data_IF_517975780224
#
_entry.id   IF_517975780224
#
_cell.length_a   1.000
_cell.length_b   1.000
_cell.length_c   1.000
_cell.angle_alpha   90.00
_cell.angle_beta   90.00
_cell.angle_gamma   90.00
#
_symmetry.space_group_name_H-M   'P 1'
#
loop_
_entity.id
_entity.type
_entity.pdbx_description
1 polymer ?
#
# COMPACT_ATOMS: atom_id res chain seq x y z
N UNK A 1 -2.78 16.28 -14.58
CA UNK A 1 -1.47 15.45 -15.09
C UNK A 1 -1.92 14.16 -14.35
N UNK A 2 -1.36 13.22 -14.74
CA UNK A 2 -1.57 12.00 -14.05
C UNK A 2 -0.28 11.21 -13.31
N UNK A 3 -0.19 10.54 -12.56
CA UNK A 3 1.08 9.85 -12.26
C UNK A 3 1.21 8.14 -12.64
N UNK A 4 2.14 8.15 -13.38
CA UNK A 4 2.21 7.01 -14.35
C UNK A 4 3.19 5.97 -13.94
N UNK A 5 2.70 4.46 -13.20
CA UNK A 5 3.80 3.72 -13.07
C UNK A 5 3.46 2.35 -13.81
N UNK A 6 4.13 1.88 -14.32
CA UNK A 6 4.09 0.63 -15.11
C UNK A 6 4.41 -0.90 -14.29
N UNK A 7 3.10 -1.29 -14.97
CA UNK A 7 2.88 -3.10 -14.28
C UNK A 7 4.33 -3.88 -14.10
N UNK A 8 5.34 -3.45 -14.39
CA UNK A 8 6.69 -4.13 -14.72
C UNK A 8 7.43 -3.42 -13.41
N UNK A 9 7.08 -2.43 -12.82
CA UNK A 9 7.86 -1.60 -11.48
C UNK A 9 6.85 -1.92 -10.48
N UNK A 10 5.98 -2.23 -10.51
CA UNK A 10 5.02 -3.07 -9.32
C UNK A 10 5.57 -4.58 -8.90
N UNK A 11 5.61 -4.99 -10.32
CA UNK A 11 5.80 -6.38 -10.25
C UNK A 11 7.37 -6.68 -9.80
N UNK A 12 8.52 -5.52 -9.93
CA UNK A 12 9.75 -5.40 -9.33
C UNK A 12 9.82 -5.26 -7.56
N UNK A 13 8.82 -4.32 -7.15
CA UNK A 13 8.43 -4.01 -5.89
C UNK A 13 7.96 -5.25 -4.76
N UNK A 14 7.12 -5.85 -5.95
CA UNK A 14 6.71 -7.02 -5.07
C UNK A 14 7.56 -8.36 -5.23
N UNK A 15 8.61 -8.33 -5.73
CA UNK A 15 8.84 -9.63 -6.02
C UNK A 15 8.60 -10.86 -6.53
N UNK A 16 7.56 -10.35 -7.91
CA UNK A 16 6.32 -11.03 -8.81
C UNK A 16 7.29 -11.15 -10.10
N UNK A 17 7.77 -12.35 -10.48
CA UNK A 17 8.46 -13.25 -11.69
C UNK A 17 7.58 -13.53 -13.01
N UNK A 18 6.49 -13.95 -12.02
CA UNK A 18 5.12 -14.53 -13.12
C UNK A 18 4.01 -13.62 -13.63
N UNK A 19 3.60 -13.96 -14.66
CA UNK A 19 2.42 -13.23 -15.09
C UNK A 19 1.09 -13.34 -15.15
N UNK A 20 0.55 -14.41 -13.98
CA UNK A 20 -0.84 -14.23 -13.40
C UNK A 20 -1.71 -12.84 -12.93
N UNK A 21 -0.47 -12.56 -12.56
CA UNK A 21 -1.26 -11.00 -11.75
C UNK A 21 -0.86 -10.02 -12.44
N UNK A 22 -0.76 -10.00 -13.98
CA UNK A 22 -0.30 -8.86 -15.03
C UNK A 22 -1.72 -8.39 -14.59
N UNK A 23 -3.15 -8.97 -15.02
CA UNK A 23 -3.84 -7.97 -14.93
C UNK A 23 -4.80 -7.75 -13.77
N UNK A 24 -4.37 -8.19 -12.90
CA UNK A 24 -4.74 -7.70 -11.67
C UNK A 24 -4.23 -6.36 -10.88
N UNK A 25 -2.54 -6.63 -11.67
CA UNK A 25 -1.82 -4.90 -11.56
C UNK A 25 -2.56 -3.79 -11.97
N UNK A 26 -2.96 -4.22 -13.58
CA UNK A 26 -3.24 -3.42 -14.50
C UNK A 26 -4.33 -2.48 -13.91
N UNK A 27 -5.56 -3.61 -13.27
CA UNK A 27 -6.70 -3.20 -12.30
C UNK A 27 -6.37 -2.33 -11.21
N UNK A 28 -5.43 -2.34 -10.97
CA UNK A 28 -4.68 -1.78 -9.72
C UNK A 28 -4.63 -0.18 -9.29
N UNK A 29 -3.78 -0.51 -10.55
CA UNK A 29 -3.52 0.98 -11.33
C UNK A 29 -4.37 1.78 -11.90
N UNK A 30 -5.31 1.31 -12.15
CA UNK A 30 -6.23 1.85 -12.69
C UNK A 30 -7.53 2.60 -11.56
N UNK A 31 -7.34 2.07 -10.67
CA UNK A 31 -8.36 1.58 -9.66
C UNK A 31 -7.50 3.10 -8.52
N UNK A 32 -6.26 2.50 -7.94
CA UNK A 32 -5.74 3.36 -7.26
C UNK A 32 -5.34 5.01 -7.41
N UNK A 33 -4.35 4.81 -8.32
CA UNK A 33 -3.92 5.82 -9.20
C UNK A 33 -4.69 7.04 -9.02
N UNK A 34 -6.23 7.20 -9.68
CA UNK A 34 -6.90 8.12 -9.41
C UNK A 34 -7.66 8.42 -8.24
N UNK A 35 -7.10 7.56 -6.77
CA UNK A 35 -7.67 7.89 -5.96
C UNK A 35 -6.68 8.49 -5.08
N UNK A 36 -5.18 8.20 -5.33
CA UNK A 36 -4.23 8.72 -4.67
C UNK A 36 -3.75 10.17 -5.38
N UNK A 37 -3.94 10.76 -6.51
CA UNK A 37 -3.81 11.82 -7.63
C UNK A 37 -4.50 12.86 -6.85
N UNK A 38 -6.42 12.42 -6.55
CA UNK A 38 -7.07 12.76 -5.71
C UNK A 38 -6.84 13.27 -4.31
N UNK A 39 -6.02 12.72 -3.79
CA UNK A 39 -5.51 12.63 -2.33
C UNK A 39 -4.29 14.26 -1.99
N UNK A 40 -3.68 14.00 -3.06
CA UNK A 40 -2.42 14.87 -3.24
C UNK A 40 -3.15 16.23 -3.51
N UNK A 41 -2.03 17.10 -3.10
CA UNK A 41 -2.05 18.55 -3.65
C UNK A 41 -1.72 18.91 -4.66
N UNK A 42 -3.08 19.68 -5.92
CA UNK A 42 -2.48 19.76 -7.29
C UNK A 42 -1.33 20.48 -7.58
N UNK A 43 -0.90 21.34 -6.60
CA UNK A 43 0.78 22.15 -6.54
C UNK A 43 1.38 20.89 -6.97
N UNK A 44 1.78 20.08 -6.18
CA UNK A 44 2.70 18.75 -6.46
C UNK A 44 2.79 17.70 -7.85
N UNK A 45 1.41 18.14 -8.04
CA UNK A 45 1.26 17.22 -9.38
C UNK A 45 1.70 18.32 -10.19
N UNK A 46 1.20 19.46 -10.37
CA UNK A 46 1.74 20.27 -11.79
C UNK A 46 3.45 20.42 -11.33
N UNK A 47 4.07 20.18 -10.25
CA UNK A 47 6.00 20.00 -10.11
C UNK A 47 6.53 18.76 -11.29
N UNK A 48 6.16 19.01 -12.37
CA UNK A 48 6.79 17.87 -13.17
C UNK A 48 8.10 18.57 -13.35
N UNK A 49 8.90 19.61 -13.19
CA UNK A 49 10.26 19.76 -13.02
C UNK A 49 10.87 19.24 -12.12
N UNK A 50 10.39 19.06 -10.99
CA UNK A 50 11.15 19.01 -10.01
C UNK A 50 11.23 16.84 -9.67
N UNK A 51 12.32 16.06 -10.42
CA UNK A 51 12.18 14.51 -10.23
C UNK A 51 12.62 14.17 -9.44
N UNK A 52 12.95 14.87 -8.23
CA UNK A 52 12.65 14.24 -6.86
C UNK A 52 11.64 14.26 -6.03
N UNK A 53 10.55 15.06 -6.42
CA UNK A 53 9.23 15.28 -5.92
C UNK A 53 8.63 13.52 -7.02
N UNK A 54 8.90 14.15 -8.10
CA UNK A 54 8.10 13.11 -9.06
C UNK A 54 8.61 11.71 -8.27
N UNK A 55 9.85 11.58 -8.77
CA UNK A 55 10.45 9.96 -8.07
C UNK A 55 9.55 9.47 -6.82
N UNK A 56 9.22 10.34 -5.93
CA UNK A 56 8.93 10.33 -4.47
C UNK A 56 7.70 9.59 -4.62
N UNK A 57 6.85 10.86 -5.63
CA UNK A 57 5.14 10.36 -6.15
C UNK A 57 4.67 9.29 -6.26
N UNK A 58 5.87 9.06 -7.25
CA UNK A 58 5.45 7.44 -8.06
C UNK A 58 6.05 6.40 -7.56
N UNK A 59 6.52 6.65 -6.21
CA UNK A 59 7.26 5.39 -5.16
C UNK A 59 6.63 5.51 -4.08
N UNK A 60 5.75 6.36 -3.78
CA UNK A 60 4.46 6.18 -2.96
C UNK A 60 3.52 5.08 -3.79
N UNK A 61 3.09 5.73 -4.37
CA UNK A 61 1.96 4.99 -5.42
C UNK A 61 2.65 3.47 -5.65
N UNK A 62 3.59 3.21 -6.04
CA UNK A 62 3.81 1.84 -6.22
C UNK A 62 4.21 1.23 -5.19
N UNK A 63 4.37 1.82 -3.74
CA UNK A 63 4.37 1.30 -2.37
C UNK A 63 2.88 0.70 -2.48
N UNK A 64 1.87 1.74 -2.20
CA UNK A 64 0.43 1.67 -1.79
C UNK A 64 -0.09 0.45 -3.11
N UNK A 65 0.13 0.66 -4.09
CA UNK A 65 -0.73 -0.74 -4.89
C UNK A 65 0.08 -1.87 -4.65
N UNK A 66 1.26 -2.03 -4.55
CA UNK A 66 1.92 -3.70 -4.32
C UNK A 66 1.64 -3.90 -3.04
N UNK A 67 1.16 -3.27 -2.35
CA UNK A 67 0.74 -3.62 -0.51
C UNK A 67 -0.48 -4.05 -0.69
N UNK A 68 -1.50 -3.04 -1.42
CA UNK A 68 -2.85 -3.98 -2.17
C UNK A 68 -3.18 -5.55 -3.09
N UNK A 69 -1.83 -5.55 -3.78
CA UNK A 69 -1.56 -6.70 -4.56
C UNK A 69 -1.60 -7.62 -3.68
N UNK A 70 -0.12 -7.61 -2.40
CA UNK A 70 -0.09 -8.48 -1.96
C UNK A 70 -1.09 -8.87 -0.76
N UNK A 71 -1.54 -7.34 -0.59
CA UNK A 71 -2.57 -8.26 0.36
C UNK A 71 -3.92 -9.15 0.12
N UNK A 72 -3.89 -8.71 -2.01
CA UNK A 72 -5.34 -9.88 -2.19
C UNK A 72 -4.49 -10.91 -2.32
N UNK A 73 -3.45 -11.30 -2.71
CA UNK A 73 -2.55 -12.76 -3.17
C UNK A 73 -2.82 -13.86 -1.44
N UNK A 74 -2.76 -12.75 -0.04
CA UNK A 74 -2.50 -13.25 0.78
C UNK A 74 -4.16 -13.73 1.37
N UNK A 75 -4.98 -13.40 0.79
CA UNK A 75 -6.30 -13.72 0.42
C UNK A 75 -6.56 -15.30 -0.09
N UNK A 76 -5.78 -15.43 -1.13
CA UNK A 76 -5.81 -16.62 -2.28
C UNK A 76 -5.77 -18.24 -0.81
N UNK A 77 -6.11 -19.36 -1.61
CA UNK A 77 -5.89 -20.46 -1.09
C UNK A 77 -4.56 -20.78 -0.98
N UNK A 78 -4.38 -21.68 0.32
CA UNK A 78 -2.89 -21.88 0.02
C UNK A 78 -2.04 -21.13 0.50
N UNK A 79 -2.11 -19.62 0.66
CA UNK A 79 -1.23 -18.71 0.42
C UNK A 79 -0.99 -18.77 1.92
N UNK A 80 -1.59 -18.66 2.93
CA UNK A 80 -1.43 -18.75 4.35
C UNK A 80 -1.48 -20.10 4.94
N UNK A 81 -1.56 -21.08 4.25
CA UNK A 81 -2.17 -22.88 5.13
C UNK A 81 -0.54 -23.41 5.53
N UNK A 82 -0.83 -23.87 6.68
CA UNK A 82 1.02 -24.58 7.36
C UNK A 82 0.21 -25.88 6.62
N UNK A 83 1.18 -26.82 6.55
CA UNK A 83 1.35 -28.15 6.16
C UNK A 83 2.19 -28.81 6.89
N UNK A 84 1.65 -29.90 7.64
CA UNK A 84 2.88 -30.68 8.42
C UNK A 84 2.66 -32.56 8.07
N UNK A 85 3.48 -33.18 8.33
CA UNK A 85 3.90 -34.41 7.80
C UNK A 85 5.32 -34.93 8.90
N UNK A 86 4.77 -35.77 10.41
CA UNK A 86 5.49 -36.38 11.02
C UNK A 86 5.99 -34.78 11.36
N UNK A 87 7.45 -35.35 11.23
CA UNK A 87 8.19 -33.83 11.90
C UNK A 87 8.40 -32.87 10.80
N UNK A 88 7.83 -32.89 10.14
CA UNK A 88 8.00 -31.97 8.80
C UNK A 88 6.54 -30.88 9.04
N UNK A 89 7.27 -29.51 9.09
CA UNK A 89 6.49 -28.65 9.22
C UNK A 89 6.57 -27.35 8.04
N UNK A 90 5.94 -27.02 6.80
CA UNK A 90 6.14 -26.06 6.40
C UNK A 90 4.94 -24.93 6.37
N UNK A 91 5.32 -24.02 7.02
CA UNK A 91 4.38 -22.94 7.88
C UNK A 91 4.59 -21.52 6.94
N UNK A 92 3.59 -20.86 6.51
CA UNK A 92 4.05 -19.30 6.13
C UNK A 92 4.75 -18.68 6.88
N UNK A 93 5.49 -17.32 6.88
CA UNK A 93 6.12 -16.60 7.22
C UNK A 93 5.29 -15.91 8.57
N UNK A 94 6.09 -16.10 9.71
CA UNK A 94 5.00 -15.53 10.93
C UNK A 94 4.21 -14.24 10.61
N UNK A 95 3.03 -13.71 11.25
CA UNK A 95 2.49 -13.24 10.83
C UNK A 95 3.15 -11.48 10.78
N UNK A 96 4.11 -11.23 11.48
CA UNK A 96 4.78 -10.44 12.00
C UNK A 96 5.57 -9.87 10.31
N UNK A 97 5.81 -10.93 9.53
CA UNK A 97 6.38 -10.53 7.80
C UNK A 97 4.93 -10.20 7.42
N UNK A 98 3.95 -10.76 7.71
CA UNK A 98 2.90 -10.33 7.09
C UNK A 98 2.62 -9.09 7.25
N UNK A 99 2.56 -8.44 8.58
CA UNK A 99 2.13 -7.09 8.79
C UNK A 99 3.26 -6.10 7.96
N UNK A 100 4.21 -6.84 7.41
CA UNK A 100 5.34 -5.79 6.40
C UNK A 100 4.32 -6.11 4.20
N UNK A 101 3.51 -6.60 4.73
CA UNK A 101 2.56 -6.64 3.31
C UNK A 101 1.76 -5.75 3.36
N UNK A 102 0.99 -5.36 4.49
CA UNK A 102 0.32 -4.01 5.03
C UNK A 102 1.90 -2.86 5.57
N UNK A 103 2.81 -2.75 5.41
CA UNK A 103 3.51 -2.55 5.90
C UNK A 103 4.07 -1.64 4.39
N UNK A 104 4.38 -2.35 3.60
CA UNK A 104 4.09 -1.72 1.95
C UNK A 104 3.55 -0.77 1.79
N UNK A 105 1.57 -0.48 2.22
CA UNK A 105 0.84 0.29 1.89
C UNK A 105 0.79 1.79 2.68
N UNK A 106 1.34 1.01 4.28
CA UNK A 106 1.44 2.38 5.00
C UNK A 106 2.70 2.95 4.64
N UNK A 107 3.77 2.49 4.09
CA UNK A 107 4.82 2.71 3.88
C UNK A 107 4.96 4.25 2.72
N UNK A 108 4.05 3.74 1.63
CA UNK A 108 3.50 4.51 0.52
C UNK A 108 2.49 5.38 0.86
N UNK A 109 1.60 5.36 1.72
CA UNK A 109 1.18 6.47 2.14
C UNK A 109 1.61 7.66 3.28
N UNK A 110 2.82 6.81 4.47
CA UNK A 110 3.40 7.65 4.92
C UNK A 110 4.73 8.42 4.38
N UNK A 111 5.09 7.90 3.16
CA UNK A 111 5.52 8.84 1.96
C UNK A 111 5.40 9.85 1.32
N UNK A 112 3.76 9.43 0.69
CA UNK A 112 2.51 10.19 0.25
C UNK A 112 2.17 11.31 1.04
N UNK A 113 2.11 11.28 2.51
CA UNK A 113 1.67 12.00 3.60
C UNK A 113 1.72 14.11 3.55
N UNK A 114 3.56 13.92 3.19
CA UNK A 114 3.74 15.72 3.46
C UNK A 114 2.87 16.02 2.12
N UNK A 115 2.60 15.75 1.21
CA UNK A 115 1.97 16.05 -0.04
C UNK A 115 0.21 16.17 -0.27
N UNK A 116 0.13 14.83 0.46
CA UNK A 116 -1.61 15.22 0.64
C UNK A 116 -2.67 16.58 1.13
N UNK A 117 -3.61 16.74 0.70
CA UNK A 117 -4.37 17.87 0.81
C UNK A 117 -4.65 17.72 2.60
N UNK A 118 -4.74 18.92 2.95
CA UNK A 118 -4.77 19.10 4.66
C UNK A 118 -6.47 17.72 5.24
N UNK A 119 -7.46 17.68 4.89
CA UNK A 119 -8.18 16.91 5.16
C UNK A 119 -8.13 15.29 4.62
N UNK A 120 -7.56 14.98 3.61
CA UNK A 120 -6.74 13.79 3.49
C UNK A 120 -5.67 13.16 4.28
N UNK A 121 -5.02 14.28 5.05
CA UNK A 121 -4.04 13.86 5.77
C UNK A 121 -4.37 13.86 7.23
N UNK A 122 -5.46 14.35 7.59
CA UNK A 122 -6.08 14.61 9.20
C UNK A 122 -6.81 13.41 9.26
N UNK A 123 -7.31 12.61 8.29
CA UNK A 123 -8.06 11.21 8.22
C UNK A 123 -6.99 10.03 8.08
N UNK A 124 -6.48 9.93 7.10
CA UNK A 124 -4.88 9.16 7.32
C UNK A 124 -4.28 9.04 8.65
N UNK A 125 -4.16 10.18 9.18
CA UNK A 125 -3.37 9.99 10.81
C UNK A 125 -4.30 9.46 11.63
N UNK A 126 -5.37 9.53 11.63
CA UNK A 126 -6.26 9.20 12.27
C UNK A 126 -6.61 7.63 12.37
N UNK A 127 -5.97 7.06 10.81
CA UNK A 127 -6.25 5.39 10.51
C UNK A 127 -5.19 5.02 11.07
N UNK A 128 -4.45 5.42 11.18
CA UNK A 128 -3.01 4.57 11.02
C UNK A 128 -2.39 5.17 12.40
N UNK A 129 -2.95 5.55 13.32
CA UNK A 129 -2.94 6.10 14.67
C UNK A 129 -3.43 5.03 15.61
N UNK A 130 -4.43 4.30 14.99
CA UNK A 130 -5.52 3.44 15.85
C UNK A 130 -5.81 4.37 16.92
N UNK A 131 -6.73 5.85 16.32
CA UNK A 131 -7.42 6.24 17.78
C UNK A 131 -8.93 5.60 17.93
N UNK A 132 -8.42 4.86 19.49
CA UNK A 132 -9.38 4.34 20.28
C UNK A 132 -9.25 4.93 21.68
N UNK A 133 -9.00 6.28 21.44
CA UNK A 133 -9.42 6.71 22.96
C UNK A 133 -10.87 6.61 23.11
N UNK A 134 -11.68 5.77 23.64
CA UNK A 134 -13.05 5.75 24.38
C UNK A 134 -13.01 6.72 25.81
N UNK A 135 -13.69 7.99 25.95
CA UNK A 135 -14.07 8.86 26.87
C UNK A 135 -14.17 8.04 27.80
N UNK A 136 -13.22 8.47 28.72
CA UNK A 136 -14.37 7.87 30.48
C UNK A 136 -14.73 8.66 30.61
N UNK A 137 -15.94 8.33 30.76
CA UNK A 137 -17.09 9.43 31.52
C UNK A 137 -16.72 8.90 32.64
N UNK A 138 -16.13 9.84 33.55
CA UNK A 138 -15.70 10.14 34.89
C UNK A 138 -17.32 9.96 35.78
N UNK A 139 -17.68 8.62 35.96
CA UNK A 139 -19.04 8.77 37.10
C UNK A 139 -18.74 9.50 38.11
N UNK A 140 -19.87 10.02 38.15
CA UNK A 140 -20.31 10.70 40.02
C UNK A 140 -20.93 9.40 40.89
#
# INVERSE_FOLDING_TARGET
MSLSVPSSRVKEKCGITVSDYDATISNLIGEITPVVEFAIRGEHLADTGNTGLQATLKLGLTEVICGELLEQIAREPGALESVSIGDLALSPPPPQVWSTLAGLKRQGWARLRPFLKPDVAGVLATVLTGGSKIPEESGL
#
